data_IF_012494257078
#
_entry.id   IF_012494257078
#
_cell.length_a   1.000
_cell.length_b   1.000
_cell.length_c   1.000
_cell.angle_alpha   90.00
_cell.angle_beta   90.00
_cell.angle_gamma   90.00
#
_symmetry.space_group_name_H-M   'P 1'
#
loop_
_entity.id
_entity.type
_entity.pdbx_description
1 polymer ?
#
# COMPACT_ATOMS: atom_id res chain seq x y z
N UNK A 1 3.53 -3.55 35.04
CA UNK A 1 3.00 -2.93 33.66
C UNK A 1 3.17 -3.22 32.73
N UNK A 2 2.17 -4.40 31.68
CA UNK A 2 2.68 -4.84 30.90
C UNK A 2 2.80 -4.02 29.23
N UNK A 3 3.95 -3.94 28.78
CA UNK A 3 4.32 -3.38 27.45
C UNK A 3 3.96 -4.47 26.34
N UNK A 4 2.55 -4.08 25.86
CA UNK A 4 2.14 -4.59 24.23
C UNK A 4 3.43 -4.71 23.39
N UNK A 5 3.96 -5.90 23.13
CA UNK A 5 4.54 -6.69 22.01
C UNK A 5 3.76 -6.86 20.89
N UNK A 6 4.14 -5.36 20.11
CA UNK A 6 3.90 -5.61 18.81
C UNK A 6 4.31 -6.62 17.68
N UNK A 7 3.69 -7.78 17.91
CA UNK A 7 4.67 -8.79 16.91
C UNK A 7 5.05 -8.26 15.32
N UNK A 8 6.43 -8.29 15.30
CA UNK A 8 6.95 -8.28 13.61
C UNK A 8 6.31 -9.71 12.92
N UNK A 9 5.51 -8.86 12.08
CA UNK A 9 5.15 -9.92 10.89
C UNK A 9 5.80 -10.30 10.38
N UNK A 10 6.58 -11.32 9.91
CA UNK A 10 7.71 -11.68 8.82
C UNK A 10 7.52 -11.61 7.68
N UNK A 11 8.22 -10.33 7.13
CA UNK A 11 8.23 -10.19 4.88
C UNK A 11 8.21 -11.21 4.77
N UNK A 12 8.83 -12.28 5.52
CA UNK A 12 9.07 -13.96 4.83
C UNK A 12 7.85 -14.83 4.75
N UNK A 13 6.21 -14.23 4.68
CA UNK A 13 5.46 -15.00 3.91
C UNK A 13 4.91 -15.09 2.52
N UNK A 14 5.43 -13.98 2.11
CA UNK A 14 5.03 -12.65 0.38
C UNK A 14 5.10 -13.69 -0.64
N UNK A 15 5.75 -15.14 -0.50
CA UNK A 15 6.19 -15.78 -1.85
C UNK A 15 5.33 -17.19 -1.96
N UNK A 16 4.42 -17.37 -1.19
CA UNK A 16 3.71 -18.49 -1.37
C UNK A 16 2.04 -18.89 -1.14
N UNK A 17 0.94 -17.13 -2.14
CA UNK A 17 -0.11 -17.37 -2.41
C UNK A 17 -0.13 -16.56 -3.97
N UNK A 18 0.70 -17.52 -4.82
CA UNK A 18 0.15 -17.15 -5.94
C UNK A 18 -0.89 -18.26 -7.00
N UNK A 19 -1.48 -19.16 -6.28
CA UNK A 19 -2.20 -20.06 -6.89
C UNK A 19 -3.81 -20.26 -6.56
N UNK A 20 -4.58 -19.79 -6.49
CA UNK A 20 -6.07 -20.27 -6.92
C UNK A 20 -6.92 -19.60 -5.94
N UNK A 21 -7.38 -18.47 -6.76
CA UNK A 21 -8.90 -18.03 -6.69
C UNK A 21 -9.30 -17.69 -8.49
N UNK A 22 -10.06 -18.58 -9.05
CA UNK A 22 -10.36 -18.44 -10.69
C UNK A 22 -10.99 -16.95 -10.37
N UNK A 23 -10.55 -16.21 -11.46
CA UNK A 23 -11.14 -14.87 -11.64
C UNK A 23 -12.57 -15.08 -12.91
N UNK A 24 -13.79 -15.52 -12.16
CA UNK A 24 -15.46 -14.84 -12.59
C UNK A 24 -15.15 -13.41 -12.98
N UNK A 25 -14.98 -12.72 -13.76
CA UNK A 25 -15.37 -11.40 -14.18
C UNK A 25 -16.69 -10.98 -14.28
N UNK A 26 -17.10 -10.32 -13.69
CA UNK A 26 -18.62 -9.97 -14.13
C UNK A 26 -18.59 -8.88 -13.65
N UNK A 27 -18.71 -8.05 -15.01
CA UNK A 27 -19.00 -6.86 -15.37
C UNK A 27 -20.23 -6.30 -14.69
N UNK A 28 -20.63 -6.05 -13.53
CA UNK A 28 -21.69 -5.48 -12.87
C UNK A 28 -21.62 -4.02 -12.90
N UNK A 29 -22.66 -3.22 -13.55
CA UNK A 29 -22.32 -1.70 -13.84
C UNK A 29 -21.75 -0.88 -12.45
N UNK A 30 -20.56 -0.60 -11.70
CA UNK A 30 -19.55 0.07 -11.18
C UNK A 30 -19.37 1.28 -11.22
N UNK A 31 -19.81 2.42 -10.59
CA UNK A 31 -20.37 3.81 -10.70
C UNK A 31 -18.97 4.33 -10.50
N UNK A 32 -18.40 4.90 -11.59
CA UNK A 32 -16.97 5.73 -11.35
C UNK A 32 -16.58 6.49 -10.59
N UNK A 33 -17.97 7.15 -9.83
CA UNK A 33 -18.30 8.00 -8.86
C UNK A 33 -17.76 7.06 -7.38
N UNK A 34 -18.58 5.87 -7.24
CA UNK A 34 -19.05 4.97 -5.96
C UNK A 34 -17.43 4.85 -5.68
N UNK A 35 -16.43 4.40 -7.07
CA UNK A 35 -14.96 3.73 -6.81
C UNK A 35 -14.22 5.09 -6.57
N UNK A 36 -14.47 6.02 -6.96
CA UNK A 36 -13.40 7.71 -6.47
C UNK A 36 -13.86 7.86 -5.30
N UNK A 37 -15.31 7.75 -4.77
CA UNK A 37 -15.24 8.08 -3.11
C UNK A 37 -14.90 7.38 -2.33
N UNK A 38 -15.19 6.00 -2.45
CA UNK A 38 -14.17 4.80 -1.78
C UNK A 38 -12.37 5.48 -1.56
N UNK A 39 -11.68 5.55 -2.50
CA UNK A 39 -10.16 5.90 -2.96
C UNK A 39 -10.55 7.21 -1.84
N UNK A 40 -11.31 8.17 -1.97
CA UNK A 40 -11.44 9.13 -1.13
C UNK A 40 -11.18 9.24 0.67
N UNK A 41 -12.64 8.37 0.78
CA UNK A 41 -12.81 7.94 2.48
C UNK A 41 -11.95 7.32 2.48
N UNK A 42 -11.21 6.70 1.86
CA UNK A 42 -9.60 6.06 2.69
C UNK A 42 -8.15 6.74 2.93
N UNK A 43 -8.48 8.10 2.71
CA UNK A 43 -7.79 8.95 2.72
C UNK A 43 -6.48 8.45 1.66
N UNK A 44 -6.00 8.21 0.62
CA UNK A 44 -5.34 7.34 0.04
C UNK A 44 -4.13 8.23 -0.46
N UNK A 45 -3.75 9.39 -0.42
CA UNK A 45 -2.89 10.59 -1.11
C UNK A 45 -2.39 11.02 0.51
N UNK A 46 -3.15 10.55 1.43
CA UNK A 46 -2.13 10.73 2.86
C UNK A 46 -1.46 9.82 3.54
N UNK A 47 -2.20 8.58 3.14
CA UNK A 47 -2.02 6.84 3.75
C UNK A 47 -0.78 6.95 2.59
N UNK A 48 -0.78 7.14 1.32
CA UNK A 48 0.69 7.14 0.44
C UNK A 48 1.97 7.46 1.29
N UNK A 49 1.47 9.04 1.46
CA UNK A 49 2.89 9.40 1.76
C UNK A 49 3.20 9.31 3.26
N UNK A 50 2.21 9.00 4.22
CA UNK A 50 2.82 8.23 5.34
C UNK A 50 3.88 6.67 5.32
N UNK A 51 2.98 6.15 4.16
CA UNK A 51 3.62 4.94 4.17
C UNK A 51 5.12 4.75 3.47
N UNK A 52 5.30 6.20 2.34
CA UNK A 52 6.56 5.94 1.69
C UNK A 52 7.48 6.80 2.96
N UNK A 53 6.93 7.46 3.90
CA UNK A 53 8.15 7.97 4.81
C UNK A 53 8.32 6.77 5.96
N UNK A 54 7.23 6.06 6.21
CA UNK A 54 7.68 5.21 7.53
C UNK A 54 8.77 3.69 6.77
N UNK A 55 8.22 3.69 5.75
CA UNK A 55 9.53 2.89 4.83
C UNK A 55 10.76 3.44 4.91
N UNK A 56 11.07 4.34 4.60
CA UNK A 56 12.18 5.38 4.87
C UNK A 56 12.72 4.99 6.17
N UNK A 57 11.88 5.58 7.25
CA UNK A 57 12.51 5.42 8.60
C UNK A 57 13.16 3.93 8.60
N UNK A 58 12.19 3.06 8.61
CA UNK A 58 12.21 1.25 8.67
C UNK A 58 13.56 0.85 7.85
N UNK A 59 13.89 1.70 7.22
CA UNK A 59 15.10 1.10 6.52
C UNK A 59 16.40 2.29 6.51
N UNK A 60 16.47 3.30 7.29
CA UNK A 60 17.26 4.30 7.44
C UNK A 60 18.34 3.59 8.18
N UNK A 61 18.91 3.13 9.12
CA UNK A 61 19.51 2.63 9.61
C UNK A 61 19.84 1.36 8.88
N UNK A 62 20.02 0.68 8.05
CA UNK A 62 20.21 -0.28 6.95
C UNK A 62 21.06 0.31 5.77
N UNK A 63 22.67 0.11 5.99
CA UNK A 63 23.93 0.74 4.70
C UNK A 63 23.46 0.42 3.54
N UNK A 64 23.40 -1.11 3.61
CA UNK A 64 23.56 -2.11 2.12
C UNK A 64 22.18 -1.01 1.01
N UNK A 65 20.99 -0.41 2.02
CA UNK A 65 19.81 0.19 0.82
C UNK A 65 20.80 1.82 1.03
N UNK A 66 20.95 2.52 1.64
CA UNK A 66 20.68 3.89 1.73
C UNK A 66 22.88 4.56 1.27
N UNK A 67 23.64 3.69 1.64
CA UNK A 67 25.05 4.01 1.64
C UNK A 67 25.38 2.58 1.71
N UNK A 68 26.16 2.40 0.83
CA UNK A 68 27.88 1.52 0.87
C UNK A 68 28.56 2.57 1.41
N UNK A 69 29.90 2.32 1.38
CA UNK A 69 30.90 3.26 2.65
C UNK A 69 31.04 4.84 2.30
N UNK A 70 29.80 5.43 1.98
CA UNK A 70 29.42 6.64 2.20
C UNK A 70 29.21 7.73 3.34
N UNK A 71 29.09 8.57 3.65
CA UNK A 71 29.26 9.50 4.62
C UNK A 71 27.33 10.11 5.10
N UNK A 72 27.37 10.02 6.44
CA UNK A 72 26.23 10.13 6.57
C UNK A 72 24.90 11.41 6.17
N UNK A 73 25.75 12.56 5.26
CA UNK A 73 25.38 12.95 4.49
C UNK A 73 24.62 12.57 3.21
N UNK A 74 25.59 11.66 2.28
CA UNK A 74 25.41 10.88 0.96
C UNK A 74 23.77 10.41 1.51
N UNK A 75 23.80 9.54 2.49
CA UNK A 75 22.67 9.00 2.85
C UNK A 75 21.35 9.49 3.16
N UNK A 76 21.73 10.68 3.76
CA UNK A 76 20.26 11.51 3.93
C UNK A 76 19.74 12.03 2.23
N UNK A 77 20.81 12.39 1.55
CA UNK A 77 20.48 13.27 -0.04
C UNK A 77 20.08 11.72 -0.69
N UNK A 78 20.38 10.50 -0.32
CA UNK A 78 19.82 9.08 -1.17
C UNK A 78 18.10 9.05 -0.79
N UNK A 79 17.87 9.16 0.72
CA UNK A 79 17.11 8.96 1.11
C UNK A 79 15.77 10.33 0.45
N UNK A 80 16.36 11.62 -0.12
CA UNK A 80 15.55 12.19 0.14
C UNK A 80 15.24 12.43 -1.46
N UNK A 81 16.39 11.60 -2.62
CA UNK A 81 15.90 11.62 -3.68
C UNK A 81 14.99 9.96 -4.11
N UNK A 82 15.10 9.61 -3.09
CA UNK A 82 13.67 7.80 -3.22
C UNK A 82 12.77 8.98 -2.57
N UNK A 83 12.77 9.07 -2.08
CA UNK A 83 11.29 9.70 -1.29
C UNK A 83 10.49 10.55 -2.21
N UNK A 84 11.39 11.25 -3.38
CA UNK A 84 10.77 12.19 -4.50
C UNK A 84 10.24 11.00 -5.25
N UNK A 85 11.38 10.16 -5.57
CA UNK A 85 10.84 9.28 -6.30
C UNK A 85 9.93 8.62 -6.60
N UNK A 86 9.45 7.72 -5.16
CA UNK A 86 8.50 7.26 -4.61
C UNK A 86 7.08 7.89 -4.75
N UNK A 87 6.82 9.40 -4.34
CA UNK A 87 6.13 10.54 -4.21
C UNK A 87 5.54 10.85 -5.95
N UNK A 88 6.80 10.43 -6.97
CA UNK A 88 6.40 10.65 -8.38
C UNK A 88 5.17 9.48 -8.85
N UNK A 89 5.38 7.90 -8.16
CA UNK A 89 4.57 6.98 -8.90
C UNK A 89 3.61 6.94 -7.87
N UNK A 90 2.96 8.14 -7.25
CA UNK A 90 1.62 8.23 -6.34
C UNK A 90 0.07 7.95 -7.35
N UNK A 91 0.03 8.34 -8.69
CA UNK A 91 -1.01 8.49 -9.71
C UNK A 91 -0.83 6.83 -9.97
N UNK A 92 0.24 6.51 -10.62
CA UNK A 92 0.11 5.23 -11.20
C UNK A 92 -0.53 4.00 -10.01
N UNK A 93 0.15 4.32 -8.90
CA UNK A 93 -0.68 3.43 -7.64
C UNK A 93 -2.13 3.28 -7.07
N UNK A 94 -2.14 4.89 -7.80
CA UNK A 94 -3.61 5.66 -7.05
C UNK A 94 -4.88 4.35 -8.69
N UNK A 95 -4.28 4.69 -9.85
CA UNK A 95 -4.54 3.56 -11.18
C UNK A 95 -4.83 2.41 -10.86
N UNK A 96 -3.52 1.60 -10.00
CA UNK A 96 -3.78 0.21 -9.56
C UNK A 96 -4.83 0.20 -8.92
N UNK A 97 -4.93 0.98 -7.86
CA UNK A 97 -5.71 0.67 -6.49
C UNK A 97 -7.10 0.23 -7.32
N UNK A 98 -7.35 1.70 -7.99
CA UNK A 98 -9.09 1.55 -8.52
C UNK A 98 -9.37 0.82 -9.61
N UNK A 99 -8.26 0.31 -10.61
CA UNK A 99 -8.57 -0.93 -11.05
C UNK A 99 -8.76 -2.35 -10.34
N UNK A 100 -7.77 -2.59 -9.10
CA UNK A 100 -8.01 -3.87 -7.94
C UNK A 100 -9.57 -3.86 -7.44
N UNK A 101 -9.92 -2.41 -6.80
CA UNK A 101 -11.00 -2.48 -6.83
C UNK A 101 -12.24 -3.08 -7.53
N UNK A 102 -11.98 -2.02 -8.68
CA UNK A 102 -13.39 -2.08 -9.37
C UNK A 102 -13.31 -4.18 -10.00
N UNK A 103 -12.15 -4.83 -10.50
CA UNK A 103 -12.25 -6.17 -10.59
C UNK A 103 -12.23 -6.65 -9.14
N UNK A 104 -12.35 -6.60 -8.36
CA UNK A 104 -12.34 -7.45 -6.70
C UNK A 104 -13.45 -7.49 -6.01
N UNK A 105 -14.49 -6.03 -5.99
CA UNK A 105 -15.74 -5.83 -5.72
C UNK A 105 -16.50 -5.62 -6.64
N UNK A 106 -17.89 -5.52 -5.96
CA UNK A 106 -19.25 -5.09 -6.68
C UNK A 106 -19.61 -4.12 -6.23
N UNK A 107 -20.85 -2.96 -6.78
CA UNK A 107 -20.70 -2.22 -6.28
C UNK A 107 -21.81 -1.80 -4.94
N UNK A 108 -22.68 -2.97 -4.33
CA UNK A 108 -22.63 -2.38 -3.33
C UNK A 108 -22.01 -3.14 -2.28
N UNK A 109 -20.68 -3.58 -2.20
CA UNK A 109 -19.80 -3.66 -1.50
C UNK A 109 -19.40 -2.29 -1.00
N UNK A 110 -18.55 -1.74 -2.33
CA UNK A 110 -18.39 -0.42 -2.38
C UNK A 110 -18.76 0.83 -1.28
N UNK A 111 -20.72 0.51 -2.06
CA UNK A 111 -21.57 1.34 -1.10
C UNK A 111 -21.51 0.70 0.44
N UNK A 112 -21.15 -0.28 1.04
CA UNK A 112 -21.19 -1.01 2.32
C UNK A 112 -20.35 -0.32 3.03
N UNK A 113 -18.70 0.00 2.28
CA UNK A 113 -17.45 0.50 2.83
C UNK A 113 -18.27 1.90 3.22
N UNK A 114 -18.25 2.64 1.75
CA UNK A 114 -18.81 4.14 1.82
C UNK A 114 -19.44 4.36 3.52
N UNK A 115 -20.76 3.67 3.80
CA UNK A 115 -21.50 3.71 4.86
C UNK A 115 -21.01 3.62 5.88
N UNK A 116 -19.77 2.35 5.92
CA UNK A 116 -19.46 1.94 7.46
C UNK A 116 -18.36 3.25 7.63
N UNK A 117 -17.34 3.04 6.44
CA UNK A 117 -16.14 4.39 6.86
C UNK A 117 -17.01 5.43 7.24
N UNK A 118 -18.17 6.44 6.42
CA UNK A 118 -18.98 7.28 6.62
C UNK A 118 -19.20 7.59 7.93
N UNK A 119 -19.68 6.22 8.65
CA UNK A 119 -20.28 6.29 10.15
C UNK A 119 -18.45 6.51 11.21
N UNK A 120 -17.65 6.35 10.60
CA UNK A 120 -16.51 6.02 11.57
C UNK A 120 -16.64 5.39 12.48
N UNK A 121 -16.95 3.99 11.21
CA UNK A 121 -16.67 2.29 11.20
C UNK A 121 -15.01 2.40 10.34
N UNK A 122 -14.62 1.52 11.24
CA UNK A 122 -13.05 0.91 10.61
C UNK A 122 -13.38 0.10 9.35
N UNK A 123 -12.56 0.35 8.10
CA UNK A 123 -12.44 -0.53 7.16
C UNK A 123 -12.02 -2.31 7.73
N UNK A 124 -11.26 -2.17 8.31
CA UNK A 124 -10.40 -3.51 8.89
C UNK A 124 -11.58 -4.73 9.75
N UNK A 125 -12.60 -3.43 10.36
CA UNK A 125 -13.82 -4.46 10.93
C UNK A 125 -15.24 -4.83 10.08
N UNK A 126 -15.16 -4.03 9.32
CA UNK A 126 -16.12 -3.61 8.49
C UNK A 126 -16.19 -4.82 6.91
N UNK A 127 -14.85 -5.13 6.54
CA UNK A 127 -14.20 -5.22 5.08
C UNK A 127 -12.90 -5.84 4.85
N UNK A 128 -12.52 -6.61 6.23
CA UNK A 128 -10.88 -7.13 6.70
C UNK A 128 -10.53 -7.67 4.65
N UNK A 129 -11.22 -8.35 4.13
CA UNK A 129 -10.49 -8.91 2.60
C UNK A 129 -10.66 -7.42 1.50
N UNK A 130 -11.09 -6.32 1.93
CA UNK A 130 -11.01 -5.44 1.37
C UNK A 130 -9.96 -4.67 1.79
N UNK A 131 -9.92 -4.46 3.27
CA UNK A 131 -8.71 -4.02 4.08
C UNK A 131 -7.19 -4.95 3.87
N UNK A 132 -7.02 -5.69 3.67
CA UNK A 132 -5.94 -6.64 2.87
C UNK A 132 -5.79 -6.19 1.36
N UNK A 133 -6.84 -6.06 0.73
CA UNK A 133 -6.46 -5.70 -0.87
C UNK A 133 -6.16 -4.36 -1.44
N UNK A 134 -6.66 -3.21 0.01
CA UNK A 134 -5.78 -2.05 -0.11
C UNK A 134 -4.16 -1.95 0.30
N UNK A 135 -4.06 -2.45 1.67
CA UNK A 135 -2.93 -2.91 2.20
C UNK A 135 -1.98 -3.32 0.77
N UNK A 136 -2.49 -5.00 0.53
CA UNK A 136 -1.48 -5.82 -1.27
C UNK A 136 -1.34 -4.38 -2.15
N UNK A 137 -2.23 -3.88 -2.75
CA UNK A 137 -2.05 -2.65 -3.61
C UNK A 137 -0.27 -1.95 -3.26
N UNK A 138 -0.87 -0.81 -1.51
CA UNK A 138 0.49 -0.33 -1.15
C UNK A 138 1.59 -0.74 -0.84
N UNK A 139 1.54 -2.43 -0.65
CA UNK A 139 2.69 -3.39 -0.46
C UNK A 139 3.62 -3.36 -1.61
N UNK A 140 2.47 -3.57 -3.19
CA UNK A 140 3.24 -3.99 -4.37
C UNK A 140 3.63 -2.39 -4.83
N UNK A 141 2.77 -1.55 -4.49
CA UNK A 141 3.36 -0.15 -4.75
C UNK A 141 5.00 0.30 -4.31
N UNK A 142 5.47 -0.22 -2.84
CA UNK A 142 6.51 -0.35 -2.03
C UNK A 142 7.83 -1.20 -2.73
N UNK A 143 6.79 -2.38 -3.14
CA UNK A 143 8.08 -3.92 -3.19
C UNK A 143 8.52 -3.38 -4.92
N UNK A 144 7.89 -2.23 -6.04
CA UNK A 144 8.16 -1.85 -7.09
C UNK A 144 9.35 -0.73 -6.66
N UNK A 145 9.73 -0.04 -5.92
CA UNK A 145 10.54 0.48 -5.57
C UNK A 145 11.82 -0.65 -4.93
N UNK A 146 11.39 -1.25 -3.85
CA UNK A 146 12.43 -1.93 -3.35
C UNK A 146 13.43 -2.70 -4.43
N UNK A 147 12.59 -3.66 -5.40
CA UNK A 147 13.25 -4.30 -6.70
C UNK A 147 14.36 -4.08 -6.79
N UNK A 148 14.81 -2.65 -8.23
CA UNK A 148 15.05 -1.96 -8.29
C UNK A 148 16.56 -1.76 -7.58
N UNK A 149 16.49 -1.45 -6.27
CA UNK A 149 17.39 -1.17 -5.19
C UNK A 149 17.92 -2.62 -5.13
N UNK A 150 17.65 -2.99 -4.71
CA UNK A 150 18.03 -4.75 -4.88
C UNK A 150 19.34 -5.56 -5.08
N UNK A 151 18.37 -5.26 -7.06
CA UNK A 151 19.22 -5.53 -7.82
C UNK A 151 20.98 -4.56 -8.59
N UNK A 152 21.10 -3.45 -7.59
CA UNK A 152 22.20 -2.81 -7.81
C UNK A 152 23.21 -3.85 -7.00
N UNK A 153 23.87 -4.85 -7.06
CA UNK A 153 25.02 -5.42 -7.05
C UNK A 153 25.95 -5.35 -7.80
#
# INVERSE_FOLDING_TARGET
>A
MKTPTFAAWPIAALLLILSAFPFASVAHGQSPETLARVIEVLDFDRTYVARVDALIDQTADKPRIWSGPQSPEARRQRQAEVRETLLQKRADVKARLHEALSTRFIEDELREILSAVGSGGSLKDVKPELAYAVNFEFDNAIADFMLPLAAVE
#
